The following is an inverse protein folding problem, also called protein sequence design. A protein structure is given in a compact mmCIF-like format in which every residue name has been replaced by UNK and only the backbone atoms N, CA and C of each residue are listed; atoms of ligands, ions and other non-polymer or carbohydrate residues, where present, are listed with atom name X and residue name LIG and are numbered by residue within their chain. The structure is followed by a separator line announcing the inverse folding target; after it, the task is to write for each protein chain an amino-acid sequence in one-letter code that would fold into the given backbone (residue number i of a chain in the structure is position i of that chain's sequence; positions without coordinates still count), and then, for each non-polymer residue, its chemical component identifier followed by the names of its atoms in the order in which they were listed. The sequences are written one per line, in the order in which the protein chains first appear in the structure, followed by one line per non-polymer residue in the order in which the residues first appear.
data_IF_625671799002
#
_entry.id   IF_625671799002
#
_cell.length_a   1.000
_cell.length_b   1.000
_cell.length_c   1.000
_cell.angle_alpha   90.00
_cell.angle_beta   90.00
_cell.angle_gamma   90.00
#
_symmetry.space_group_name_H-M   'P 1'
#
loop_
_entity.id
_entity.type
_entity.pdbx_description
1 polymer ?
#
# COMPACT_ATOMS: atom_id res chain seq x y z
N UNK A 1 -43.05 12.67 -35.93
CA UNK A 1 -43.27 13.49 -35.15
C UNK A 1 -42.40 13.34 -34.09
N UNK A 2 -41.55 15.08 -33.76
CA UNK A 2 -40.64 15.51 -32.90
C UNK A 2 -41.00 16.11 -31.81
N UNK A 3 -40.74 14.97 -30.78
CA UNK A 3 -41.14 15.06 -29.33
C UNK A 3 -39.93 16.16 -28.81
N UNK A 4 -40.82 16.97 -28.01
CA UNK A 4 -39.84 18.61 -27.34
C UNK A 4 -38.23 17.52 -26.74
N UNK A 5 -38.58 16.50 -26.48
CA UNK A 5 -37.02 15.54 -26.13
C UNK A 5 -35.86 15.99 -26.94
N UNK A 6 -36.31 16.18 -28.25
CA UNK A 6 -35.19 16.74 -29.09
C UNK A 6 -34.76 18.06 -29.04
N UNK A 7 -35.58 19.08 -29.09
CA UNK A 7 -35.29 20.23 -28.80
C UNK A 7 -33.90 20.72 -27.15
N UNK A 8 -34.93 19.83 -25.82
CA UNK A 8 -33.96 19.95 -24.85
C UNK A 8 -32.52 19.44 -25.13
N UNK A 9 -32.04 18.37 -25.84
CA UNK A 9 -31.61 17.89 -25.67
C UNK A 9 -30.27 18.45 -26.71
N UNK A 10 -30.22 19.23 -27.43
CA UNK A 10 -29.11 20.58 -28.21
C UNK A 10 -29.13 21.25 -27.28
N UNK A 11 -29.81 21.85 -26.54
CA UNK A 11 -29.68 23.48 -26.27
C UNK A 11 -28.45 23.24 -25.34
N UNK A 12 -27.75 24.53 -25.25
CA UNK A 12 -26.34 25.34 -24.82
C UNK A 12 -26.71 24.47 -23.45
N UNK A 13 -27.83 25.18 -22.18
CA UNK A 13 -27.89 24.96 -21.23
C UNK A 13 -28.10 23.43 -20.80
N UNK A 14 -28.61 22.12 -21.49
CA UNK A 14 -28.47 21.05 -21.19
C UNK A 14 -26.82 20.13 -21.07
N UNK A 15 -26.15 20.96 -22.06
CA UNK A 15 -24.63 20.47 -22.76
C UNK A 15 -23.68 20.98 -21.23
N UNK A 16 -24.50 22.22 -20.77
CA UNK A 16 -23.27 22.53 -19.86
C UNK A 16 -23.97 21.84 -18.17
N UNK A 17 -24.94 21.91 -18.01
CA UNK A 17 -25.46 20.44 -16.63
C UNK A 17 -24.92 19.20 -17.13
N UNK A 18 -24.59 18.62 -18.49
CA UNK A 18 -23.99 17.28 -18.34
C UNK A 18 -22.60 17.59 -18.24
N UNK A 19 -22.10 18.62 -18.87
CA UNK A 19 -20.56 18.82 -18.74
C UNK A 19 -20.31 18.67 -16.69
N UNK A 20 -21.04 19.54 -16.26
CA UNK A 20 -21.18 19.62 -14.87
C UNK A 20 -21.30 18.12 -14.02
N UNK A 21 -22.01 17.43 -14.44
CA UNK A 21 -22.55 16.01 -14.54
C UNK A 21 -21.19 14.86 -14.39
N UNK A 22 -20.93 15.44 -15.66
CA UNK A 22 -19.35 14.60 -15.85
C UNK A 22 -18.36 14.52 -14.96
N UNK A 23 -17.65 15.83 -14.77
CA UNK A 23 -16.98 16.26 -13.98
C UNK A 23 -17.43 15.74 -12.34
N UNK A 24 -18.61 16.29 -12.15
CA UNK A 24 -19.37 15.52 -10.79
C UNK A 24 -18.65 14.11 -10.26
N UNK A 25 -19.28 13.09 -11.30
CA UNK A 25 -19.13 11.84 -11.35
C UNK A 25 -18.05 11.20 -11.20
N UNK A 26 -16.78 11.97 -12.46
CA UNK A 26 -15.33 11.42 -12.49
C UNK A 26 -14.86 12.06 -11.17
N UNK A 27 -15.16 13.38 -10.85
CA UNK A 27 -14.44 13.56 -9.46
C UNK A 27 -14.60 12.50 -8.04
N UNK A 28 -16.50 12.51 -8.06
CA UNK A 28 -16.88 11.60 -7.34
C UNK A 28 -15.68 9.76 -7.22
N UNK A 29 -15.91 9.29 -8.67
CA UNK A 29 -15.51 8.02 -8.44
C UNK A 29 -14.08 8.35 -7.84
N UNK A 30 -12.91 9.09 -7.97
CA UNK A 30 -12.10 9.30 -8.10
C UNK A 30 -11.95 9.66 -6.16
N UNK A 31 -12.67 10.63 -5.38
CA UNK A 31 -12.84 10.64 -4.33
C UNK A 31 -12.90 9.21 -3.37
N UNK A 32 -14.12 8.23 -3.77
CA UNK A 32 -14.33 7.13 -3.54
C UNK A 32 -13.73 5.99 -3.71
N UNK A 33 -12.80 6.24 -4.43
CA UNK A 33 -11.74 5.24 -4.91
C UNK A 33 -10.54 5.69 -4.23
N UNK A 34 -10.08 6.73 -3.48
CA UNK A 34 -8.88 6.85 -2.52
C UNK A 34 -9.56 6.46 -0.82
N UNK A 35 -10.82 6.99 -1.09
CA UNK A 35 -11.45 6.33 0.73
C UNK A 35 -11.26 5.12 0.57
N UNK A 36 -11.70 4.60 -0.29
CA UNK A 36 -11.32 2.97 0.07
C UNK A 36 -10.21 2.43 0.24
N UNK A 37 -9.41 3.21 -1.04
CA UNK A 37 -7.82 2.49 -0.72
C UNK A 37 -7.36 3.22 1.03
N UNK A 38 -7.33 3.98 1.09
CA UNK A 38 -6.99 4.32 2.92
C UNK A 38 -7.55 3.71 3.67
N UNK A 39 -8.99 3.16 3.69
CA UNK A 39 -9.57 2.54 4.04
C UNK A 39 -9.26 0.64 4.60
N UNK A 40 -8.27 0.51 3.67
CA UNK A 40 -7.79 -0.65 3.78
C UNK A 40 -6.55 -1.14 2.90
N UNK A 41 -5.62 0.19 3.23
CA UNK A 41 -4.19 0.29 3.19
C UNK A 41 -3.90 -0.02 1.52
N UNK A 42 -4.82 -0.01 0.92
CA UNK A 42 -4.15 -0.25 -0.73
C UNK A 42 -5.28 -1.71 -0.68
N UNK A 43 -5.08 -2.46 -0.06
CA UNK A 43 -5.10 -4.49 -0.39
C UNK A 43 -6.89 -3.97 -0.07
N UNK A 44 -7.31 -3.59 -1.95
CA UNK A 44 -8.47 -3.99 -2.31
C UNK A 44 -8.83 -5.41 -2.73
N UNK A 45 -8.12 -6.83 -2.59
CA UNK A 45 -8.02 -8.14 -2.55
C UNK A 45 -8.92 -8.65 -1.57
N UNK A 46 -9.54 -7.89 -0.47
CA UNK A 46 -9.98 -7.88 0.56
C UNK A 46 -11.99 -8.49 0.40
N UNK A 47 -12.15 -7.97 -1.06
CA UNK A 47 -13.87 -8.03 -1.85
C UNK A 47 -13.86 -9.37 -2.10
N UNK A 48 -12.65 -9.81 -2.48
CA UNK A 48 -12.28 -11.16 -2.82
C UNK A 48 -12.14 -12.52 -2.17
N UNK A 49 -11.79 -11.86 -0.86
CA UNK A 49 -11.65 -13.22 0.25
C UNK A 49 -12.77 -14.01 0.78
N UNK A 50 -12.49 -15.70 1.21
CA UNK A 50 -13.93 -16.12 1.67
C UNK A 50 -14.33 -15.45 2.81
N UNK A 51 -13.73 -15.82 3.44
CA UNK A 51 -13.61 -15.54 5.37
C UNK A 51 -12.40 -14.81 6.06
N UNK A 52 -12.34 -14.88 7.01
CA UNK A 52 -11.49 -14.19 7.99
C UNK A 52 -10.19 -15.24 8.25
N UNK A 53 -10.20 -16.02 7.94
CA UNK A 53 -9.27 -17.40 8.44
C UNK A 53 -7.84 -17.59 6.67
N UNK A 54 -8.92 -17.40 5.98
CA UNK A 54 -8.02 -17.43 4.83
C UNK A 54 -7.98 -16.15 3.87
N UNK A 55 -7.93 -14.59 4.78
CA UNK A 55 -7.77 -13.13 4.90
C UNK A 55 -5.90 -13.09 4.59
N UNK A 56 -5.89 -12.06 3.91
CA UNK A 56 -4.37 -11.33 3.72
C UNK A 56 -4.06 -10.92 4.93
N UNK A 57 -5.31 -10.38 5.81
CA UNK A 57 -5.19 -9.90 7.29
C UNK A 57 -4.75 -10.59 7.85
N UNK A 58 -5.41 -11.72 8.19
CA UNK A 58 -5.08 -12.50 9.39
C UNK A 58 -3.73 -12.97 8.92
N UNK A 59 -3.40 -12.98 7.62
CA UNK A 59 -1.45 -13.84 7.64
C UNK A 59 -0.64 -12.50 7.93
N UNK A 60 -0.76 -11.85 8.09
CA UNK A 60 -0.56 -10.64 8.03
C UNK A 60 0.01 -10.41 9.69
N UNK A 61 -1.32 -10.81 10.56
CA UNK A 61 -1.33 -11.11 12.02
C UNK A 61 -0.34 -12.11 12.38
N UNK A 62 -0.26 -13.21 11.81
CA UNK A 62 0.17 -13.86 12.26
C UNK A 62 1.71 -13.74 11.94
N UNK A 63 1.92 -13.57 10.88
CA UNK A 63 3.23 -13.34 10.11
C UNK A 63 4.34 -12.18 11.46
N UNK A 64 3.70 -11.30 11.93
CA UNK A 64 4.15 -10.25 12.58
C UNK A 64 4.18 -11.09 13.66
N UNK A 65 3.39 -11.82 14.38
CA UNK A 65 3.53 -12.30 15.80
C UNK A 65 4.87 -12.99 16.09
N UNK A 66 4.87 -14.15 14.72
CA UNK A 66 5.65 -14.96 14.39
C UNK A 66 7.51 -14.91 14.16
N UNK A 67 7.32 -13.60 13.34
CA UNK A 67 8.67 -12.91 12.97
C UNK A 67 9.02 -12.29 14.51
N UNK A 68 7.86 -11.23 15.14
CA UNK A 68 8.56 -10.71 17.04
C UNK A 68 8.97 -11.57 17.53
N UNK A 69 8.66 -12.88 17.82
CA UNK A 69 8.98 -14.16 18.86
C UNK A 69 10.29 -14.75 18.63
N UNK A 70 10.38 -15.06 16.83
CA UNK A 70 11.52 -15.99 16.18
C UNK A 70 12.48 -14.44 16.72
N UNK A 71 12.54 -13.48 16.02
CA UNK A 71 13.43 -12.28 16.74
C UNK A 71 14.29 -12.81 18.33
N UNK A 72 12.80 -12.57 18.96
CA UNK A 72 13.10 -12.11 20.00
C UNK A 72 13.93 -13.75 20.71
N UNK A 73 13.77 -14.57 20.47
CA UNK A 73 14.40 -16.23 21.23
C UNK A 73 15.48 -16.51 20.23
N UNK A 74 16.02 -15.70 18.90
CA UNK A 74 16.98 -16.12 18.10
C UNK A 74 18.03 -14.78 18.33
N UNK A 75 17.54 -13.74 17.68
CA UNK A 75 18.50 -12.66 17.25
C UNK A 75 18.95 -11.67 18.30
N UNK A 76 17.70 -11.57 18.99
CA UNK A 76 18.25 -10.38 20.36
C UNK A 76 18.52 -11.57 21.48
N UNK A 77 17.62 -12.87 21.85
CA UNK A 77 17.71 -13.48 23.09
C UNK A 77 16.95 -12.58 24.54
N UNK A 78 17.98 -11.83 25.06
CA UNK A 78 17.76 -11.64 26.28
C UNK A 78 18.54 -9.96 26.60
N UNK A 79 17.93 -9.22 27.39
CA UNK A 79 18.69 -8.18 27.47
C UNK A 79 20.49 -7.80 27.76
N UNK A 80 20.63 -8.66 28.81
CA UNK A 80 21.92 -9.30 28.80
C UNK A 80 23.02 -8.94 27.77
N UNK A 81 22.12 -10.20 26.54
CA UNK A 81 23.10 -10.64 25.41
C UNK A 81 23.03 -9.53 24.59
N UNK A 82 22.41 -8.32 24.61
CA UNK A 82 22.52 -6.69 24.09
C UNK A 82 23.10 -6.12 24.34
N UNK A 83 22.53 -5.84 25.93
CA UNK A 83 23.93 -4.94 26.39
C UNK A 83 25.62 -5.57 26.18
N UNK A 84 25.66 -6.70 26.21
CA UNK A 84 27.12 -7.32 25.91
C UNK A 84 27.92 -6.69 24.70
N UNK A 85 26.67 -6.24 23.91
CA UNK A 85 26.82 -6.28 22.03
C UNK A 85 26.58 -7.70 21.77
N UNK A 86 25.78 -8.12 21.71
CA UNK A 86 25.84 -9.59 21.02
C UNK A 86 25.27 -9.23 20.01
N UNK A 87 25.11 -8.70 19.54
CA UNK A 87 23.98 -8.08 18.01
C UNK A 87 25.56 -7.38 17.10
N UNK A 88 26.37 -7.40 18.28
CA UNK A 88 27.55 -6.39 17.02
C UNK A 88 28.19 -7.11 16.28
N UNK A 89 28.23 -7.33 15.15
CA UNK A 89 28.78 -8.19 13.70
C UNK A 89 30.07 -7.12 13.76
N UNK A 90 31.61 -7.57 13.29
CA UNK A 90 32.15 -7.09 12.51
C UNK A 90 31.94 -6.32 11.17
N UNK A 91 31.22 -6.69 10.44
CA UNK A 91 30.20 -6.49 9.40
C UNK A 91 29.25 -5.36 9.88
N UNK A 92 28.25 -5.55 10.75
CA UNK A 92 27.28 -4.38 10.54
C UNK A 92 28.21 -2.87 11.78
N UNK A 93 29.51 -3.07 11.90
CA UNK A 93 30.42 -2.17 13.11
C UNK A 93 31.11 -2.00 11.34
N UNK A 94 31.80 -2.48 10.32
CA UNK A 94 31.74 -1.67 9.07
C UNK A 94 30.98 -0.96 8.50
N UNK A 95 29.81 -1.21 7.74
CA UNK A 95 28.99 -0.86 7.49
C UNK A 95 28.34 0.92 8.13
N UNK A 96 28.21 0.39 9.79
CA UNK A 96 27.75 1.88 9.91
C UNK A 96 29.09 2.56 10.04
N UNK A 97 29.99 2.29 9.80
CA UNK A 97 31.27 3.19 10.15
C UNK A 97 31.61 3.60 8.82
N UNK A 98 31.41 3.08 7.73
CA UNK A 98 31.36 3.20 6.02
C UNK A 98 31.69 4.47 5.47
N UNK A 99 30.58 5.17 6.07
CA UNK A 99 30.95 6.90 5.36
C UNK A 99 31.71 7.61 6.19
N UNK A 100 32.13 6.88 7.36
CA UNK A 100 32.92 7.86 8.44
C UNK A 100 34.79 7.81 7.87
N UNK A 101 35.01 5.72 7.27
CA UNK A 101 36.11 5.70 7.46
C UNK A 101 36.40 6.01 5.69
N UNK A 102 35.91 5.76 5.15
CA UNK A 102 35.39 6.25 3.65
C UNK A 102 36.27 7.51 3.76
N UNK A 103 35.69 8.49 4.29
CA UNK A 103 35.81 9.91 4.07
C UNK A 103 36.79 10.68 5.34
N UNK A 104 37.73 10.11 6.58
CA UNK A 104 38.78 10.11 7.31
C UNK A 104 40.11 10.96 6.47
N UNK A 105 40.77 11.85 6.98
CA UNK A 105 41.47 12.42 6.72
C UNK A 105 42.92 11.09 6.16
N UNK A 106 43.05 10.34 6.74
CA UNK A 106 43.95 9.48 6.26
C UNK A 106 43.77 7.80 5.38
N UNK A 107 42.46 8.43 4.75
CA UNK A 107 42.16 7.45 3.75
C UNK A 107 42.83 7.41 2.77
N UNK A 108 43.40 5.95 2.30
CA UNK A 108 44.49 5.76 1.46
C UNK A 108 43.79 4.94 0.17
N UNK A 109 43.79 5.67 -1.29
CA UNK A 109 42.85 5.08 -2.08
C UNK A 109 44.21 4.09 -2.97
N UNK A 110 45.83 3.76 -2.28
CA UNK A 110 46.20 2.38 -2.45
C UNK A 110 46.44 1.17 -1.74
N UNK A 111 45.70 1.72 -0.57
CA UNK A 111 45.42 0.14 0.65
C UNK A 111 44.05 -0.29 0.28
N UNK A 112 43.66 -1.36 0.62
CA UNK A 112 42.16 -1.94 0.90
C UNK A 112 41.34 -1.40 1.64
N UNK A 113 39.96 -1.94 1.60
CA UNK A 113 38.90 -1.32 2.14
C UNK A 113 39.17 -1.62 3.59
N UNK A 114 39.54 -2.98 4.03
CA UNK A 114 39.84 -3.65 5.19
C UNK A 114 41.30 -3.47 5.80
N UNK A 115 42.04 -2.63 5.24
CA UNK A 115 43.24 -1.73 5.87
C UNK A 115 43.27 -1.03 6.29
N UNK A 116 42.71 0.35 5.40
CA UNK A 116 41.60 1.49 5.70
C UNK A 116 40.97 1.64 7.22
N UNK A 117 39.88 0.47 7.02
CA UNK A 117 39.15 0.74 8.18
C UNK A 117 39.82 -0.32 9.19
N UNK A 118 40.32 -1.06 9.30
CA UNK A 118 41.51 -1.38 10.75
C UNK A 118 42.39 -0.42 11.04
N UNK A 119 42.76 0.53 10.51
CA UNK A 119 43.59 2.11 10.67
C UNK A 119 42.28 2.79 11.18
N UNK A 120 41.76 3.11 10.64
CA UNK A 120 40.57 4.24 11.29
C UNK A 120 40.51 3.16 12.25
N UNK A 121 39.92 2.06 13.04
CA UNK A 121 39.77 1.43 14.10
C UNK A 121 40.85 1.64 15.25
N UNK A 122 42.12 1.67 14.54
CA UNK A 122 43.14 2.11 15.56
C UNK A 122 43.25 3.41 16.20
N UNK A 123 42.97 4.54 15.44
CA UNK A 123 43.00 5.81 15.38
C UNK A 123 41.69 6.48 16.38
N UNK A 124 40.66 6.00 15.80
CA UNK A 124 39.25 6.38 16.66
C UNK A 124 38.89 5.52 17.02
N UNK A 125 39.45 4.82 18.39
CA UNK A 125 38.84 4.08 19.54
C UNK A 125 37.65 4.43 19.63
N UNK A 126 37.22 5.99 20.48
CA UNK A 126 36.46 6.42 21.37
C UNK A 126 35.15 6.48 20.27
N UNK A 127 35.12 7.06 18.62
CA UNK A 127 34.16 7.02 17.68
C UNK A 127 34.02 5.38 17.82
N UNK A 128 34.19 4.52 17.41
CA UNK A 128 34.11 2.98 17.54
C UNK A 128 33.33 2.65 18.64
N UNK A 129 33.63 2.80 20.24
CA UNK A 129 33.19 2.63 21.46
C UNK A 129 31.15 3.49 21.32
N UNK A 130 31.47 4.71 20.41
CA UNK A 130 30.52 5.45 20.55
C UNK A 130 29.54 4.83 19.59
N UNK A 131 29.46 4.38 18.61
CA UNK A 131 28.90 3.66 17.70
C UNK A 131 28.09 2.56 18.10
N UNK A 132 29.32 1.64 18.85
CA UNK A 132 29.18 0.47 19.59
C UNK A 132 27.93 0.75 20.55
N UNK A 133 28.07 1.83 21.30
CA UNK A 133 26.80 2.06 22.47
C UNK A 133 25.84 2.76 21.62
N UNK A 134 25.66 3.10 21.11
CA UNK A 134 24.07 3.40 20.13
C UNK A 134 23.82 2.35 19.65
N UNK A 135 24.51 1.59 18.80
CA UNK A 135 23.73 0.06 18.07
C UNK A 135 23.31 -0.61 19.74
N UNK A 136 23.83 -0.59 20.24
CA UNK A 136 23.08 -1.28 22.17
C UNK A 136 22.02 -0.47 22.34
N UNK A 137 22.26 0.53 22.36
CA UNK A 137 21.10 1.22 22.38
C UNK A 137 19.56 0.77 21.47
N UNK A 138 20.05 1.56 20.07
CA UNK A 138 19.46 0.75 19.08
C UNK A 138 18.74 -0.50 19.39
N UNK A 139 19.22 -1.35 19.81
CA UNK A 139 19.38 -2.99 19.65
C UNK A 139 18.31 -3.00 20.93
N UNK A 140 18.09 -2.47 22.14
CA UNK A 140 17.59 -2.55 23.39
C UNK A 140 15.94 -2.14 22.67
N UNK A 141 16.56 -0.93 22.20
CA UNK A 141 15.05 -0.22 22.21
C UNK A 141 14.00 -1.27 20.86
N UNK A 142 14.51 -1.60 20.00
CA UNK A 142 14.04 -2.47 18.96
C UNK A 142 13.50 -4.17 20.13
N UNK A 143 13.93 -4.47 21.02
CA UNK A 143 13.91 -5.45 21.95
C UNK A 143 12.33 -4.83 22.44
N UNK A 144 12.51 -3.74 22.99
CA UNK A 144 11.16 -3.39 24.12
C UNK A 144 10.08 -3.58 23.27
N UNK A 145 10.61 -2.56 21.99
CA UNK A 145 9.53 -2.44 20.85
C UNK A 145 8.80 -4.07 20.44
N UNK A 146 9.30 -4.94 20.48
CA UNK A 146 8.77 -5.90 19.87
C UNK A 146 7.68 -6.98 21.59
N UNK A 147 8.18 -6.93 22.44
CA UNK A 147 8.05 -7.19 23.43
C UNK A 147 6.56 -6.49 23.28
N UNK A 148 6.40 -5.11 23.72
CA UNK A 148 5.76 -4.35 23.94
C UNK A 148 4.72 -4.64 22.76
N UNK A 149 4.45 -4.65 21.48
CA UNK A 149 3.96 -5.36 20.12
C UNK A 149 3.24 -6.34 20.68
N UNK A 150 4.00 -7.34 20.97
CA UNK A 150 3.12 -8.79 21.71
C UNK A 150 1.97 -8.73 22.56
N UNK A 151 2.41 -7.84 23.30
CA UNK A 151 1.71 -7.64 24.66
C UNK A 151 0.61 -6.75 24.37
N UNK A 152 0.09 -6.21 23.22
CA UNK A 152 -0.46 -4.84 22.79
C UNK A 152 -1.90 -6.36 22.46
N UNK A 153 -1.33 -7.11 21.78
CA UNK A 153 -2.30 -8.50 21.32
C UNK A 153 -3.05 -8.80 22.59
N UNK A 154 -4.40 -8.38 23.04
CA UNK A 154 -5.45 -8.52 23.52
C UNK A 154 -6.10 -10.25 23.30
N UNK A 155 -5.80 -11.08 23.73
CA UNK A 155 -6.11 -12.45 23.37
C UNK A 155 -4.88 -13.60 22.45
N UNK A 156 -3.93 -12.72 22.74
CA UNK A 156 -3.19 -13.72 22.07
C UNK A 156 -2.01 -14.73 23.14
N UNK A 157 -1.75 -16.05 22.65
CA UNK A 157 -1.39 -16.84 23.86
C UNK A 157 -0.40 -17.49 22.64
N UNK A 158 1.29 -17.40 23.31
CA UNK A 158 2.27 -17.53 22.58
C UNK A 158 3.32 -18.83 23.60
N UNK A 159 3.75 -19.14 22.80
CA UNK A 159 5.47 -19.40 23.23
C UNK A 159 6.34 -20.33 22.61
N UNK A 160 7.30 -19.34 22.92
CA UNK A 160 8.46 -19.37 21.63
C UNK A 160 9.83 -19.57 22.29
N UNK A 161 10.97 -20.94 21.89
CA UNK A 161 11.70 -21.44 22.58
C UNK A 161 13.04 -21.85 21.17
N UNK A 162 14.07 -21.66 21.45
CA UNK A 162 15.05 -22.12 20.56
C UNK A 162 16.35 -22.79 21.29
N UNK A 163 15.73 -24.13 22.36
CA UNK A 163 16.92 -24.57 23.30
C UNK A 163 17.74 -24.07 24.05
N UNK A 164 18.19 -22.67 24.47
CA UNK A 164 18.11 -22.25 25.19
C UNK A 164 17.82 -20.25 25.52
N UNK A 165 16.82 -20.09 25.16
CA UNK A 165 16.04 -18.83 25.19
C UNK A 165 14.56 -19.36 25.59
N UNK A 166 13.89 -19.27 26.26
CA UNK A 166 12.38 -19.08 26.22
C UNK A 166 11.89 -17.57 26.20
N UNK A 167 10.57 -17.37 25.31
CA UNK A 167 9.73 -15.99 25.67
C UNK A 167 8.55 -16.73 25.15
N UNK A 168 7.51 -16.33 26.37
CA UNK A 168 6.18 -16.89 26.44
C UNK A 168 5.16 -16.15 27.55
N UNK A 169 4.18 -16.08 27.07
CA UNK A 169 3.22 -15.62 28.11
C UNK A 169 2.04 -16.30 28.78
N UNK A 170 2.44 -17.59 28.56
CA UNK A 170 1.76 -19.33 29.45
C UNK A 170 2.97 -19.90 29.99
N UNK A 171 2.52 -20.75 31.16
CA UNK A 171 3.02 -21.31 31.50
C UNK A 171 3.52 -22.66 30.64
N UNK A 172 4.74 -23.50 30.68
CA UNK A 172 5.10 -24.66 30.10
C UNK A 172 4.14 -25.66 29.62
N UNK A 173 3.85 -26.05 30.88
CA UNK A 173 2.46 -26.70 31.65
C UNK A 173 1.76 -26.48 30.39
N UNK A 174 1.52 -25.47 29.91
CA UNK A 174 0.26 -25.04 29.34
C UNK A 174 0.21 -25.41 27.70
N UNK A 175 1.42 -25.49 27.35
CA UNK A 175 1.07 -25.90 25.90
C UNK A 175 -0.04 -26.62 25.47
N UNK A 176 -0.03 -27.85 25.32
CA UNK A 176 -1.46 -28.28 25.00
C UNK A 176 -2.50 -27.44 25.11
N UNK A 177 -3.08 -26.77 26.06
CA UNK A 177 -4.13 -25.67 26.30
C UNK A 177 -4.39 -25.13 24.86
N UNK A 178 -3.19 -24.52 24.03
CA UNK A 178 -3.24 -23.83 23.00
C UNK A 178 -3.77 -24.58 21.75
N UNK A 179 -3.69 -25.53 21.59
CA UNK A 179 -4.21 -26.42 20.66
C UNK A 179 -6.05 -26.52 20.88
N UNK A 180 -6.18 -26.25 22.13
CA UNK A 180 -8.09 -26.19 22.16
C UNK A 180 -8.45 -24.88 21.77
N UNK A 181 -7.72 -23.94 21.49
CA UNK A 181 -7.94 -22.75 21.14
C UNK A 181 -8.76 -22.85 19.49
N UNK A 182 -9.74 -22.13 19.06
CA UNK A 182 -10.11 -21.72 18.23
C UNK A 182 -9.16 -21.94 16.26
N UNK A 183 -8.12 -21.28 17.04
CA UNK A 183 -7.17 -21.31 15.90
C UNK A 183 -5.77 -21.02 16.40
N UNK A 184 -4.57 -22.38 16.04
CA UNK A 184 -3.41 -21.66 16.56
C UNK A 184 -2.35 -22.82 15.32
N UNK A 185 -1.17 -22.35 15.56
CA UNK A 185 -0.02 -22.86 14.82
C UNK A 185 1.00 -23.45 15.84
N UNK A 186 1.28 -24.26 15.49
CA UNK A 186 2.65 -24.94 16.17
C UNK A 186 3.70 -25.30 15.19
N UNK A 187 4.83 -25.04 15.45
CA UNK A 187 6.02 -25.09 15.43
C UNK A 187 6.92 -26.26 15.97
N UNK A 188 6.72 -27.34 15.51
CA UNK A 188 7.45 -28.53 16.83
C UNK A 188 8.41 -29.60 16.17
N UNK A 189 9.58 -29.60 16.13
CA UNK A 189 10.55 -30.98 15.29
C UNK A 189 10.40 -31.02 13.87
N UNK A 190 10.36 -29.78 13.01
CA UNK A 190 10.47 -30.11 11.72
C UNK A 190 9.06 -30.18 11.12
N UNK A 191 7.72 -29.83 12.07
CA UNK A 191 6.31 -29.78 11.49
C UNK A 191 5.65 -28.64 12.50
N UNK A 192 5.42 -28.46 11.11
CA UNK A 192 4.62 -27.07 11.21
C UNK A 192 2.90 -28.16 11.10
N UNK A 193 2.24 -27.40 11.99
CA UNK A 193 0.90 -27.74 12.41
C UNK A 193 -0.07 -26.55 12.68
N UNK A 194 -1.34 -26.47 11.70
CA UNK A 194 -2.39 -25.36 11.35
C UNK A 194 -3.44 -25.68 11.74
N UNK A 195 -4.45 -25.21 13.09
CA UNK A 195 -5.79 -25.40 13.05
C UNK A 195 -6.50 -23.70 12.83
N UNK A 196 -7.52 -24.21 12.17
CA UNK A 196 -8.22 -25.12 11.50
C UNK A 196 -7.63 -25.61 10.11
N UNK A 197 -7.08 -26.61 9.54
CA UNK A 197 -6.45 -27.31 8.48
C UNK A 197 -6.67 -26.09 6.84
N UNK A 198 -7.88 -25.57 6.69
CA UNK A 198 -8.18 -24.78 5.66
C UNK A 198 -7.34 -23.76 5.57
N UNK A 199 -7.22 -23.24 6.36
CA UNK A 199 -6.00 -22.11 6.63
C UNK A 199 -4.75 -22.81 6.07
N UNK A 200 -4.24 -23.26 5.89
CA UNK A 200 -3.01 -24.00 5.50
C UNK A 200 -2.81 -23.61 4.31
N UNK A 201 -3.59 -24.52 3.26
CA UNK A 201 -3.30 -23.84 1.86
C UNK A 201 -2.95 -22.48 1.24
N UNK A 202 -3.89 -21.45 2.08
CA UNK A 202 -3.68 -20.19 1.89
C UNK A 202 -2.34 -19.75 2.63
N UNK A 203 -1.85 -20.50 3.61
CA UNK A 203 -1.08 -19.55 4.20
C UNK A 203 0.24 -19.85 3.47
N UNK A 204 0.89 -20.84 3.15
CA UNK A 204 1.76 -21.26 2.56
C UNK A 204 2.12 -20.39 1.51
N UNK A 205 1.19 -19.78 0.60
CA UNK A 205 1.39 -19.01 -0.79
C UNK A 205 1.78 -17.50 -0.07
N UNK A 206 1.61 -17.10 1.40
CA UNK A 206 1.98 -15.50 1.71
C UNK A 206 3.23 -15.97 2.44
N UNK A 207 3.32 -17.18 3.11
CA UNK A 207 4.60 -17.55 3.79
C UNK A 207 5.65 -17.86 3.63
N UNK A 208 5.88 -18.67 2.90
CA UNK A 208 6.67 -19.75 2.64
C UNK A 208 8.08 -19.10 2.68
N UNK A 209 8.30 -18.11 2.40
CA UNK A 209 9.92 -17.42 2.72
C UNK A 209 10.09 -17.02 4.25
N UNK A 210 8.97 -16.67 5.22
CA UNK A 210 9.60 -16.93 6.43
C UNK A 210 9.78 -18.10 7.10
N UNK A 211 8.91 -18.96 6.82
CA UNK A 211 8.88 -20.38 7.57
C UNK A 211 10.04 -21.09 7.09
N UNK A 212 10.94 -20.75 6.20
CA UNK A 212 12.70 -20.95 6.32
C UNK A 212 13.05 -20.14 6.65
N UNK A 213 12.76 -18.98 7.43
CA UNK A 213 13.61 -18.70 8.41
C UNK A 213 13.74 -19.11 9.67
N UNK A 214 12.75 -19.67 9.74
CA UNK A 214 12.63 -19.70 11.29
C UNK A 214 13.13 -21.09 11.83
N UNK A 215 14.47 -21.81 11.14
CA UNK A 215 14.96 -22.48 11.20
C UNK A 215 14.30 -23.85 12.18
N UNK A 216 13.10 -23.98 11.33
CA UNK A 216 11.84 -25.44 12.18
C UNK A 216 12.67 -26.57 13.09
N UNK A 217 13.84 -26.63 12.59
CA UNK A 217 14.94 -27.79 13.63
C UNK A 217 15.14 -27.45 14.73
N UNK A 218 15.37 -26.09 15.39
CA UNK A 218 15.99 -25.77 16.50
C UNK A 218 15.22 -24.82 17.07
N UNK A 219 13.77 -24.23 16.52
CA UNK A 219 12.89 -23.63 17.39
C UNK A 219 11.89 -24.17 17.38
N UNK A 220 10.61 -24.05 18.48
CA UNK A 220 9.53 -24.47 19.06
C UNK A 220 8.92 -23.24 19.29
N UNK A 221 7.90 -23.28 18.30
CA UNK A 221 7.04 -21.79 18.41
C UNK A 221 5.95 -22.47 18.17
N UNK A 222 4.95 -21.71 19.21
CA UNK A 222 3.70 -22.11 19.44
C UNK A 222 2.91 -20.63 19.69
N UNK A 223 2.05 -20.41 18.78
CA UNK A 223 0.82 -19.51 18.64
C UNK A 223 -0.74 -19.98 18.61
N UNK A 224 -1.64 -19.34 19.49
CA UNK A 224 -3.03 -18.92 19.52
C UNK A 224 -3.87 -17.93 19.98
N UNK A 225 -4.88 -17.72 19.51
CA UNK A 225 -5.65 -16.93 19.51
C UNK A 225 -6.84 -17.21 20.21
N UNK A 226 -7.31 -16.68 21.43
CA UNK A 226 -8.79 -16.79 22.04
C UNK A 226 -9.66 -16.24 21.25
N UNK A 227 -11.01 -16.60 21.04
CA UNK A 227 -12.32 -16.83 20.67
C UNK A 227 -12.44 -15.75 20.42
N UNK A 228 -12.65 -14.54 21.96
CA UNK A 228 -12.70 -13.06 22.20
C UNK A 228 -11.73 -12.06 20.90
N UNK A 229 -10.49 -12.47 20.61
CA UNK A 229 -9.83 -11.47 19.70
C UNK A 229 -10.33 -12.26 18.42
N UNK A 230 -10.71 -13.28 18.13
CA UNK A 230 -10.93 -13.94 16.83
C UNK A 230 -12.31 -13.25 16.51
N UNK A 231 -13.47 -13.20 16.99
CA UNK A 231 -14.42 -12.32 17.15
C UNK A 231 -14.44 -11.03 16.88
N UNK A 232 -13.68 -10.08 17.65
CA UNK A 232 -13.17 -9.01 17.54
C UNK A 232 -12.56 -8.75 15.92
N UNK A 233 -11.81 -9.36 15.44
CA UNK A 233 -11.02 -8.73 14.40
C UNK A 233 -11.68 -9.08 13.10
N UNK A 234 -12.85 -10.67 13.15
CA UNK A 234 -13.43 -11.18 12.07
C UNK A 234 -14.73 -9.94 12.00
N UNK A 235 -15.13 -9.23 13.25
CA UNK A 235 -16.04 -7.74 13.10
C UNK A 235 -15.26 -6.83 11.77
N UNK A 236 -14.27 -6.67 12.66
CA UNK A 236 -13.64 -5.49 11.58
C UNK A 236 -13.36 -5.71 10.11
N UNK A 237 -12.92 -7.26 10.13
CA UNK A 237 -12.33 -7.49 8.78
C UNK A 237 -14.12 -7.92 7.82
N UNK A 238 -15.06 -8.55 8.28
CA UNK A 238 -16.44 -7.80 8.17
C UNK A 238 -16.90 -6.60 7.72
N UNK A 239 -16.46 -5.65 8.51
CA UNK A 239 -17.00 -3.96 8.15
C UNK A 239 -16.05 -3.41 7.42
N UNK A 240 -14.99 -3.82 7.36
CA UNK A 240 -14.10 -3.11 6.13
C UNK A 240 -14.46 -4.38 4.53
N UNK A 241 -14.80 -5.10 4.84
CA UNK A 241 -14.80 -5.21 3.47
C UNK A 241 -16.40 -5.44 2.72
N UNK A 242 -17.19 -5.21 3.53
CA UNK A 242 -18.67 -4.69 3.35
C UNK A 242 -18.83 -2.96 2.83
N UNK A 243 -17.84 -2.09 3.96
CA UNK A 243 -17.09 -0.74 2.99
C UNK A 243 -16.44 -0.85 1.92
N UNK A 244 -15.26 -1.66 1.78
CA UNK A 244 -15.01 -1.76 0.39
C UNK A 244 -16.10 -2.33 -0.38
N UNK A 245 -16.45 -3.32 -0.46
CA UNK A 245 -17.63 -3.68 -1.93
C UNK A 245 -18.54 -2.50 -1.81
N UNK A 246 -19.19 -1.91 -0.65
CA UNK A 246 -20.28 -0.68 -1.01
C UNK A 246 -19.25 0.32 -1.89
N UNK A 247 -18.26 0.70 -1.61
CA UNK A 247 -17.25 1.85 -2.13
C UNK A 247 -16.89 1.54 -3.78
N UNK A 248 -16.68 -0.09 -4.14
CA UNK A 248 -16.05 -0.25 -5.16
C UNK A 248 -17.89 0.05 -6.04
N UNK A 249 -18.75 -0.36 -5.85
CA UNK A 249 -20.14 0.06 -6.38
C UNK A 249 -20.70 1.27 -6.35
N UNK A 250 -19.97 2.05 -5.54
CA UNK A 250 -20.13 3.59 -5.76
C UNK A 250 -19.43 4.26 -7.07
N UNK A 251 -17.98 3.46 -6.79
CA UNK A 251 -17.35 4.11 -7.93
C UNK A 251 -17.68 3.40 -9.47
N UNK A 252 -18.32 2.27 -9.51
CA UNK A 252 -18.92 1.39 -10.88
C UNK A 252 -19.62 2.47 -11.00
N UNK A 253 -20.86 2.88 -10.28
CA UNK A 253 -22.08 3.45 -10.69
C UNK A 253 -21.75 5.19 -11.13
N UNK A 254 -20.55 5.68 -10.18
CA UNK A 254 -19.80 7.47 -10.49
C UNK A 254 -19.35 7.39 -12.32
N UNK A 255 -18.30 5.96 -12.34
CA UNK A 255 -18.05 5.82 -13.51
C UNK A 255 -19.21 5.53 -14.71
N UNK A 256 -19.98 4.96 -14.63
CA UNK A 256 -21.09 4.80 -15.66
C UNK A 256 -22.00 6.33 -15.58
N UNK A 257 -22.35 7.06 -14.71
CA UNK A 257 -22.81 8.63 -15.17
C UNK A 257 -21.64 9.13 -15.91
N UNK A 258 -20.29 9.32 -15.17
CA UNK A 258 -19.51 9.59 -15.80
C UNK A 258 -19.70 9.42 -17.57
N UNK A 259 -19.44 7.91 -17.88
CA UNK A 259 -19.50 7.51 -19.33
C UNK A 259 -20.80 7.56 -19.93
N UNK A 260 -21.94 7.90 -19.87
CA UNK A 260 -23.22 8.28 -20.05
C UNK A 260 -23.21 9.28 -19.89
N UNK A 261 -22.53 10.44 -19.50
CA UNK A 261 -22.46 12.30 -19.71
C UNK A 261 -21.69 12.48 -20.97
N UNK A 262 -20.04 11.41 -20.14
CA UNK A 262 -19.45 11.73 -21.72
C UNK A 262 -19.74 11.44 -23.21
N UNK A 263 -20.54 10.30 -23.38
CA UNK A 263 -21.10 9.67 -24.48
C UNK A 263 -22.33 10.57 -25.30
N UNK A 264 -22.64 11.57 -24.30
CA UNK A 264 -23.90 12.34 -24.62
C UNK A 264 -23.04 13.58 -24.78
N UNK A 265 -22.05 14.11 -24.46
CA UNK A 265 -21.28 15.69 -25.09
C UNK A 265 -20.51 15.35 -26.34
N UNK A 266 -20.02 14.04 -26.19
CA UNK A 266 -19.28 13.43 -27.30
C UNK A 266 -20.33 13.32 -28.71
N UNK A 267 -21.58 12.85 -28.72
CA UNK A 267 -22.52 13.24 -29.44
C UNK A 267 -22.74 14.72 -30.05
N UNK A 268 -23.00 15.46 -28.51
CA UNK A 268 -23.57 16.57 -29.15
C UNK A 268 -22.77 17.88 -29.59
N UNK A 269 -21.19 17.56 -29.04
CA UNK A 269 -20.03 18.09 -29.40
C UNK A 269 -20.08 18.94 -31.06
N UNK A 270 -19.86 20.03 -31.35
CA UNK A 270 -20.17 21.04 -31.94
C UNK A 270 -21.12 20.78 -32.88
N UNK A 271 -22.32 20.68 -32.71
CA UNK A 271 -23.88 20.35 -33.21
C UNK A 271 -24.92 21.33 -32.59
N UNK A 272 -25.03 22.53 -33.16
CA UNK A 272 -26.42 23.46 -32.51
C UNK A 272 -27.64 22.84 -32.76
N UNK A 273 -28.65 21.53 -32.79
CA UNK A 273 -29.66 21.06 -33.25
C UNK A 273 -29.68 19.36 -33.93
N UNK A 274 -30.52 18.66 -33.72
CA UNK A 274 -30.63 17.20 -34.62
C UNK A 274 -31.22 17.15 -35.52
N UNK A 275 -30.17 16.76 -36.02
CA UNK A 275 -29.57 16.85 -37.70
C UNK A 275 -28.68 17.96 -38.41
N UNK A 276 -28.63 18.94 -37.65
CA UNK A 276 -27.49 19.81 -38.23
C UNK A 276 -25.93 18.90 -38.30
N UNK A 277 -25.94 19.18 -39.95
CA UNK A 277 -24.82 18.77 -40.62
C UNK A 277 -23.17 19.18 -40.24
N UNK A 278 -23.35 20.75 -39.79
CA UNK A 278 -21.91 21.65 -39.66
C UNK A 278 -21.82 21.72 -38.30
N UNK A 279 -20.44 21.52 -37.93
CA UNK A 279 -19.38 21.45 -36.35
C UNK A 279 -19.28 22.94 -36.89
N UNK A 280 -19.65 23.33 -35.19
CA UNK A 280 -19.41 24.40 -34.60
C UNK A 280 -18.24 24.58 -33.64
N UNK A 281 -16.96 25.51 -34.06
CA UNK A 281 -16.10 25.76 -32.98
C UNK A 281 -16.10 26.94 -32.07
N UNK A 282 -15.76 26.90 -31.20
CA UNK A 282 -15.78 27.79 -29.99
C UNK A 282 -14.22 28.30 -30.15
N UNK A 283 -13.77 29.63 -29.33
CA UNK A 283 -12.66 30.58 -29.30
C UNK A 283 -11.07 29.70 -29.28
N UNK A 284 -11.40 28.38 -28.18
CA UNK A 284 -10.35 27.82 -27.62
C UNK A 284 -10.41 26.06 -28.39
N UNK A 285 -11.18 25.56 -29.55
CA UNK A 285 -11.04 25.06 -30.60
C UNK A 285 -10.06 25.62 -31.55
N UNK A 286 -9.54 26.72 -31.19
CA UNK A 286 -8.49 26.90 -32.18
C UNK A 286 -6.98 26.60 -31.88
N UNK A 287 -6.53 25.77 -31.09
CA UNK A 287 -5.37 25.23 -31.08
C UNK A 287 -5.16 23.99 -31.90
N UNK A 288 -4.00 24.30 -32.14
CA UNK A 288 -3.50 22.99 -32.71
C UNK A 288 -3.81 21.40 -32.25
N UNK A 289 -4.41 20.57 -33.32
CA UNK A 289 -4.72 19.33 -32.43
C UNK A 289 -3.05 18.53 -31.64
N UNK A 290 -2.28 18.56 -31.96
CA UNK A 290 -1.05 18.07 -31.69
C UNK A 290 -0.43 18.90 -30.18
N UNK A 291 -0.67 20.12 -30.23
CA UNK A 291 -0.50 20.70 -29.16
C UNK A 291 -1.83 20.28 -28.25
N UNK A 292 -2.70 20.34 -28.71
CA UNK A 292 -3.83 20.07 -27.57
C UNK A 292 -4.05 18.75 -27.21
N UNK A 293 -3.42 17.06 -27.84
CA UNK A 293 -3.42 15.91 -27.30
C UNK A 293 -2.30 16.42 -26.19
N UNK A 294 -0.74 17.12 -26.50
CA UNK A 294 0.15 17.39 -25.45
C UNK A 294 -0.31 17.38 -24.16
N UNK A 295 -1.29 18.56 -24.38
CA UNK A 295 -1.44 19.27 -23.31
C UNK A 295 -2.58 18.23 -22.36
N UNK A 296 -3.50 17.22 -23.02
CA UNK A 296 -4.46 16.29 -22.72
C UNK A 296 -3.31 15.70 -21.84
N UNK A 297 -2.25 14.75 -22.86
CA UNK A 297 -1.04 14.44 -22.05
C UNK A 297 -0.56 14.58 -20.40
N UNK A 298 -0.31 16.08 -20.83
CA UNK A 298 0.55 16.23 -19.66
C UNK A 298 -0.15 16.57 -18.66
N UNK A 299 -1.60 17.17 -18.82
CA UNK A 299 -2.67 17.03 -17.68
C UNK A 299 -2.62 16.04 -16.97
N UNK A 300 -2.93 14.77 -17.37
CA UNK A 300 -3.21 13.37 -17.38
C UNK A 300 -1.56 12.83 -16.31
N UNK A 301 -0.54 13.13 -17.07
CA UNK A 301 0.77 12.98 -16.39
C UNK A 301 0.95 13.24 -14.89
N UNK A 302 0.53 14.98 -15.33
CA UNK A 302 0.98 15.79 -13.78
C UNK A 302 -0.11 15.21 -12.80
N UNK A 303 -1.39 14.87 -12.97
CA UNK A 303 -2.41 14.50 -11.96
C UNK A 303 -2.13 13.00 -12.03
N UNK A 304 -1.55 12.42 -12.83
CA UNK A 304 -1.04 10.63 -11.94
C UNK A 304 0.16 11.06 -11.17
N UNK A 305 1.27 12.08 -11.58
CA UNK A 305 2.43 11.60 -10.56
C UNK A 305 2.04 12.52 -8.74
N UNK A 306 1.34 13.89 -8.90
CA UNK A 306 0.99 14.20 -7.96
C UNK A 306 0.41 13.46 -7.23
N UNK A 307 -1.15 12.32 -7.71
CA UNK A 307 -2.02 11.50 -6.99
C UNK A 307 -1.08 10.48 -6.37
N UNK A 308 -0.41 9.49 -7.35
CA UNK A 308 0.31 9.08 -6.73
C UNK A 308 1.81 9.17 -4.93
N UNK A 309 2.42 10.20 -6.24
CA UNK A 309 3.26 10.55 -4.88
C UNK A 309 2.91 11.35 -4.05
N UNK A 310 1.62 11.65 -3.72
CA UNK A 310 1.52 12.17 -2.32
C UNK A 310 -0.11 11.43 -1.60
N UNK A 311 0.14 9.81 -2.27
CA UNK A 311 -1.55 9.03 -1.94
C UNK A 311 -1.75 9.59 -0.82
N UNK A 312 -1.05 8.78 0.32
CA UNK A 312 -1.24 8.73 1.70
C UNK A 312 -1.36 9.88 2.29
N UNK A 313 -0.99 11.13 1.62
CA UNK A 313 -1.01 12.33 2.39
C UNK A 313 -2.43 13.29 2.15
N UNK A 314 -2.52 13.10 0.43
CA UNK A 314 -3.45 13.81 -0.32
C UNK A 314 -4.97 13.62 0.37
N UNK A 315 -4.55 12.49 0.83
CA UNK A 315 -6.55 11.78 1.27
C UNK A 315 -7.56 12.53 0.61
N UNK A 316 -8.45 13.20 1.47
CA UNK A 316 -9.80 13.98 0.82
C UNK A 316 -9.36 15.00 -0.01
N UNK A 317 -8.22 15.44 -0.09
CA UNK A 317 -7.38 16.79 -1.10
C UNK A 317 -7.77 16.33 -2.25
N UNK A 318 -7.88 15.38 -2.68
CA UNK A 318 -7.89 14.61 -4.12
C UNK A 318 -8.78 14.97 -4.95
N UNK A 319 -9.90 15.49 -4.44
CA UNK A 319 -11.30 16.76 -4.79
C UNK A 319 -10.15 17.58 -5.62
N UNK A 320 -9.47 18.59 -5.04
CA UNK A 320 -8.98 20.11 -5.12
C UNK A 320 -8.20 19.70 -6.47
N UNK A 321 -7.64 18.67 -6.68
CA UNK A 321 -6.53 18.42 -7.79
C UNK A 321 -7.40 17.99 -9.00
N UNK A 322 -8.32 16.74 -8.59
CA UNK A 322 -8.38 16.17 -9.82
C UNK A 322 -10.24 17.34 -10.90
N UNK A 323 -10.88 18.08 -9.72
CA UNK A 323 -11.53 19.14 -10.27
C UNK A 323 -11.29 19.77 -11.55
N UNK A 324 -10.11 20.86 -11.19
CA UNK A 324 -9.84 21.53 -12.58
C UNK A 324 -9.34 20.41 -13.64
N UNK A 325 -8.32 19.09 -13.25
CA UNK A 325 -7.66 18.45 -14.15
C UNK A 325 -8.72 17.87 -15.22
N UNK A 326 -9.68 17.24 -14.67
CA UNK A 326 -11.12 16.84 -15.17
C UNK A 326 -11.57 17.54 -16.17
N UNK A 327 -11.90 18.91 -15.55
CA UNK A 327 -12.63 19.78 -16.06
C UNK A 327 -11.94 20.78 -17.84
N UNK A 328 -10.22 20.83 -17.21
CA UNK A 328 -9.63 21.15 -18.28
C UNK A 328 -9.33 19.89 -19.21
N UNK A 329 -9.14 18.76 -19.19
CA UNK A 329 -9.34 17.91 -20.04
C UNK A 329 -10.45 17.47 -21.15
N UNK A 330 -11.68 17.50 -20.11
CA UNK A 330 -12.92 17.62 -20.49
C UNK A 330 -13.05 18.56 -21.58
N UNK A 331 -12.44 19.69 -21.62
CA UNK A 331 -12.70 20.88 -22.61
C UNK A 331 -11.73 20.47 -23.92
N UNK A 332 -10.24 20.05 -23.46
CA UNK A 332 -9.32 20.06 -24.46
C UNK A 332 -9.82 18.64 -25.65
N UNK A 333 -10.07 17.54 -24.85
CA UNK A 333 -10.71 16.19 -25.32
C UNK A 333 -12.47 16.41 -26.39
N UNK A 334 -12.70 17.35 -25.52
CA UNK A 334 -14.08 17.47 -26.83
C UNK A 334 -14.18 18.69 -27.89
N UNK A 335 -12.91 19.27 -27.38
CA UNK A 335 -12.10 20.55 -29.02
C UNK A 335 -11.70 19.33 -29.76
N UNK A 336 -10.72 18.05 -29.34
CA UNK A 336 -10.43 17.36 -30.24
C UNK A 336 -11.44 16.21 -31.15
N UNK A 337 -12.71 16.06 -30.52
CA UNK A 337 -13.87 15.49 -30.76
C UNK A 337 -14.76 16.11 -32.17
N UNK A 338 -14.86 17.90 -31.73
CA UNK A 338 -15.07 18.72 -32.84
C UNK A 338 -14.15 18.60 -33.98
N UNK A 339 -13.38 18.76 -34.21
CA UNK A 339 -12.03 18.56 -35.34
C UNK A 339 -12.35 17.42 -35.85
N UNK A 340 -12.09 15.96 -35.37
CA UNK A 340 -12.66 14.76 -35.49
C UNK A 340 -14.04 14.78 -36.80
N UNK A 341 -14.64 15.23 -36.32
CA UNK A 341 -16.27 15.20 -36.92
C UNK A 341 -16.32 16.23 -37.49
N UNK A 342 -14.89 17.47 -37.91
CA UNK A 342 -15.07 18.17 -39.11
C UNK A 342 -14.50 17.95 -40.10
N UNK A 343 -13.57 16.63 -39.66
CA UNK A 343 -12.13 15.94 -40.79
C UNK A 343 -11.18 16.75 -41.07
N UNK A 344 -10.95 18.08 -39.81
CA UNK A 344 -9.77 18.53 -39.43
C UNK A 344 -8.53 18.35 -38.78
N UNK A 345 -8.43 17.01 -38.10
CA UNK A 345 -7.81 16.29 -36.54
C UNK A 345 -6.20 16.46 -37.51
N UNK A 346 -6.15 16.03 -38.50
CA UNK A 346 -4.53 16.13 -39.19
C UNK A 346 -4.56 17.23 -40.05
N UNK A 347 -5.33 17.98 -40.57
CA UNK A 347 -5.10 19.37 -41.12
C UNK A 347 -5.22 20.78 -39.85
N UNK A 348 -5.13 20.41 -38.98
CA UNK A 348 -4.56 21.43 -38.05
C UNK A 348 -3.61 21.34 -37.28
N UNK A 349 -2.61 20.73 -37.40
CA UNK A 349 -1.39 20.32 -36.56
C UNK A 349 -0.62 21.57 -36.62
N UNK A 350 0.37 21.42 -35.78
CA UNK A 350 1.32 22.61 -35.77
C UNK A 350 2.40 22.06 -36.64
N UNK A 351 2.73 20.74 -36.52
CA UNK A 351 3.68 19.94 -37.44
C UNK A 351 3.40 19.86 -39.04
#
# INVERSE_FOLDING_TARGET
MDTKLKSFSHSIITKVIVFFLAVLCFTGAVKSFFEVGLLIDGHFDIVFEDNYYVSRSFAEEIEAVLVDLTDLIGKYKNEEHILKGGLITEERLVNETQNLWMNYEYYSSSLSDEENYRRYKEMYPDEIANIKNRLIKEDLKEYHALRQRLAEYDGLLYYAENGENVYSNIKETEKGRLKSCPVYLAVENYRLEFYPEEIEENYYLWLDHKIDQLDLGNNTVYIAFTEDFLNSRIKEWKTAKASTEKGLWQVAGLLLGFLLALSYLVVTAGRKSFGDKEVHFYPFDRLYNDVNLGLCIAIVTLWFVLTVHWFDRIGRAVVFLTLPAISMGLLLFLSLVKHYKNGTLLKHTLL
#
